data_IF_070816747232
#
_entry.id   IF_070816747232
#
_cell.length_a   1.000
_cell.length_b   1.000
_cell.length_c   1.000
_cell.angle_alpha   90.00
_cell.angle_beta   90.00
_cell.angle_gamma   90.00
#
_symmetry.space_group_name_H-M   'P 1'
#
loop_
_entity.id
_entity.type
_entity.pdbx_description
1 polymer ?
#
# COMPACT_ATOMS: atom_id res chain seq x y z
N UNK A 1 15.92 -34.79 -18.47
CA UNK A 1 15.29 -34.20 -18.81
C UNK A 1 15.47 -32.79 -18.08
N UNK A 2 15.95 -31.68 -18.97
CA UNK A 2 16.05 -30.67 -18.64
C UNK A 2 15.21 -29.47 -18.19
N UNK A 3 15.04 -29.36 -17.09
CA UNK A 3 13.62 -28.05 -17.14
C UNK A 3 14.23 -26.90 -17.87
N UNK A 4 13.26 -27.01 -18.69
CA UNK A 4 13.92 -25.37 -19.98
C UNK A 4 13.84 -24.12 -18.87
N UNK A 5 14.80 -23.50 -18.85
CA UNK A 5 14.91 -22.26 -17.47
C UNK A 5 13.97 -20.86 -17.89
N UNK A 6 13.51 -21.12 -18.70
CA UNK A 6 11.75 -20.30 -19.13
C UNK A 6 10.73 -20.86 -18.39
N UNK A 7 10.45 -22.03 -18.25
CA UNK A 7 9.55 -22.33 -17.09
C UNK A 7 9.73 -21.79 -16.31
N UNK A 8 10.74 -21.88 -14.96
CA UNK A 8 11.47 -21.79 -14.01
C UNK A 8 11.20 -20.47 -13.75
N UNK A 9 11.35 -19.21 -14.93
CA UNK A 9 10.99 -17.71 -14.41
C UNK A 9 9.95 -17.43 -14.70
N UNK A 10 8.69 -18.23 -15.68
CA UNK A 10 7.50 -17.92 -15.28
C UNK A 10 7.01 -18.14 -14.11
N UNK A 11 7.38 -19.59 -13.46
CA UNK A 11 6.48 -20.13 -12.58
C UNK A 11 7.01 -19.29 -11.13
N UNK A 12 8.42 -19.15 -11.27
CA UNK A 12 9.11 -17.80 -10.03
C UNK A 12 7.99 -16.64 -10.58
N UNK A 13 7.76 -16.33 -10.95
CA UNK A 13 7.03 -14.75 -11.36
C UNK A 13 5.44 -15.07 -11.13
N UNK A 14 5.27 -16.26 -11.12
CA UNK A 14 3.68 -16.67 -11.12
C UNK A 14 3.25 -16.88 -9.56
N UNK A 15 4.61 -17.48 -8.73
CA UNK A 15 5.37 -17.43 -7.13
C UNK A 15 4.81 -15.87 -6.74
N UNK A 16 5.92 -14.88 -7.09
CA UNK A 16 5.80 -13.59 -6.95
C UNK A 16 4.24 -13.27 -6.52
N UNK A 17 3.55 -13.15 -8.10
CA UNK A 17 2.20 -12.62 -7.54
C UNK A 17 1.11 -13.36 -6.70
N UNK A 18 1.26 -14.36 -6.27
CA UNK A 18 0.43 -15.36 -5.69
C UNK A 18 0.68 -14.59 -4.20
N UNK A 19 2.33 -14.37 -3.77
CA UNK A 19 2.76 -13.97 -2.36
C UNK A 19 2.09 -12.58 -2.30
N UNK A 20 2.12 -11.50 -3.27
CA UNK A 20 1.83 -10.70 -3.10
C UNK A 20 0.23 -10.08 -3.12
N UNK A 21 -0.88 -11.27 -3.81
CA UNK A 21 -1.96 -11.98 -3.29
C UNK A 21 -2.30 -11.91 -1.62
N UNK A 22 -1.00 -13.27 -0.92
CA UNK A 22 -1.41 -13.10 0.33
C UNK A 22 -0.97 -11.96 1.27
N UNK A 23 -0.14 -11.28 0.78
CA UNK A 23 0.53 -10.19 1.53
C UNK A 23 -0.27 -9.27 1.75
N UNK A 24 -1.44 -9.06 0.60
CA UNK A 24 -2.25 -8.09 0.32
C UNK A 24 -3.33 -8.05 1.38
N UNK A 25 -3.77 -9.22 1.38
CA UNK A 25 -5.22 -9.71 1.90
C UNK A 25 -4.89 -10.23 3.25
N UNK A 26 -3.40 -10.59 4.07
CA UNK A 26 -3.25 -10.45 5.40
C UNK A 26 -3.19 -9.09 6.38
N UNK A 27 -2.19 -8.19 5.66
CA UNK A 27 -2.22 -6.78 5.65
C UNK A 27 -3.84 -6.03 6.30
N UNK A 28 -5.02 -6.58 4.77
CA UNK A 28 -6.04 -5.91 4.79
C UNK A 28 -6.97 -6.75 5.87
N UNK A 29 -6.21 -7.55 6.44
CA UNK A 29 -7.48 -7.97 7.92
C UNK A 29 -7.62 -6.95 8.93
N UNK A 30 -5.43 -6.56 9.46
CA UNK A 30 -5.39 -5.84 10.61
C UNK A 30 -5.60 -3.85 10.40
N UNK A 31 -5.55 -4.33 9.18
CA UNK A 31 -5.82 -2.79 8.61
C UNK A 31 -7.33 -2.30 8.72
N UNK A 32 -8.27 -3.35 8.54
CA UNK A 32 -9.88 -2.93 8.07
C UNK A 32 -10.40 -3.06 9.79
N UNK A 33 -9.21 -4.16 10.89
CA UNK A 33 -9.69 -3.94 12.06
C UNK A 33 -9.38 -2.51 12.85
N UNK A 34 -8.45 -2.03 12.60
CA UNK A 34 -7.34 -0.98 12.98
C UNK A 34 -8.58 0.58 12.97
N UNK A 35 -8.81 0.27 11.44
CA UNK A 35 -10.03 1.86 11.08
C UNK A 35 -11.23 1.34 11.57
N UNK A 36 -11.74 0.26 11.60
CA UNK A 36 -12.67 0.22 12.65
C UNK A 36 -13.26 0.58 13.98
N UNK A 37 -11.88 0.26 15.02
CA UNK A 37 -11.38 0.41 16.31
C UNK A 37 -11.17 2.08 16.19
N UNK A 38 -10.87 2.68 15.41
CA UNK A 38 -10.25 3.98 15.15
C UNK A 38 -11.27 5.37 15.57
N UNK A 39 -12.66 4.77 15.29
CA UNK A 39 -13.99 5.49 15.32
C UNK A 39 -14.18 5.40 17.16
N UNK A 40 -14.07 4.43 17.51
CA UNK A 40 -14.18 4.24 18.99
C UNK A 40 -13.43 4.90 19.70
N UNK A 41 -12.07 4.93 19.72
CA UNK A 41 -11.34 5.12 20.37
C UNK A 41 -10.80 7.10 20.53
N UNK A 42 -11.54 7.50 19.33
CA UNK A 42 -11.71 8.70 18.56
C UNK A 42 -12.87 9.60 19.67
N UNK A 43 -13.96 8.74 19.86
CA UNK A 43 -14.81 9.32 20.47
C UNK A 43 -15.00 8.76 22.23
N UNK A 44 -14.25 7.81 22.35
CA UNK A 44 -14.02 7.44 23.81
C UNK A 44 -12.80 7.81 24.65
N UNK A 45 -11.92 8.53 23.82
CA UNK A 45 -10.79 8.97 24.38
C UNK A 45 -10.65 10.68 24.26
N UNK A 46 -10.94 11.12 23.05
CA UNK A 46 -10.51 12.61 23.17
C UNK A 46 -11.90 13.32 22.46
N UNK A 47 -12.94 13.04 22.71
CA UNK A 47 -14.47 13.31 23.28
C UNK A 47 -14.86 14.39 21.68
N UNK A 48 -14.40 13.69 20.85
CA UNK A 48 -13.69 14.35 19.20
C UNK A 48 -15.58 14.26 18.78
N UNK A 49 -16.41 15.50 18.11
CA UNK A 49 -17.25 15.21 17.12
C UNK A 49 -16.17 15.49 15.91
N UNK A 50 -17.04 14.98 15.00
CA UNK A 50 -16.40 14.42 13.31
C UNK A 50 -16.04 15.91 13.09
N UNK A 51 -16.99 17.05 13.65
CA UNK A 51 -16.29 18.29 13.12
C UNK A 51 -15.01 18.64 13.63
N UNK A 52 -14.40 18.35 14.16
CA UNK A 52 -13.16 18.85 15.42
C UNK A 52 -11.67 17.84 14.40
N UNK A 53 -11.90 16.61 13.22
CA UNK A 53 -11.02 16.04 12.73
C UNK A 53 -10.65 16.34 11.43
N UNK A 54 -9.46 16.92 11.80
CA UNK A 54 -8.78 17.14 10.06
C UNK A 54 -9.43 15.91 8.85
N UNK A 55 -10.21 16.87 7.58
CA UNK A 55 -10.43 16.69 6.55
C UNK A 55 -10.08 15.02 5.79
N UNK A 56 -8.96 14.87 6.00
CA UNK A 56 -8.38 13.69 5.68
C UNK A 56 -8.43 12.68 6.30
N UNK A 57 -8.75 12.64 7.74
CA UNK A 57 -9.38 11.91 9.24
C UNK A 57 -10.62 11.60 9.06
N UNK A 58 -11.36 12.54 8.65
CA UNK A 58 -13.09 12.81 8.88
C UNK A 58 -13.23 11.64 7.65
N UNK A 59 -12.64 12.23 6.70
CA UNK A 59 -12.86 10.89 5.33
C UNK A 59 -12.85 9.76 5.64
N UNK A 60 -11.32 9.45 5.86
CA UNK A 60 -11.23 8.06 6.08
C UNK A 60 -12.53 7.38 7.04
N UNK A 61 -12.70 8.33 8.05
CA UNK A 61 -13.57 7.32 8.95
C UNK A 61 -14.95 7.37 8.76
N UNK A 62 -14.98 8.08 7.59
CA UNK A 62 -16.35 8.06 6.99
C UNK A 62 -16.58 6.85 5.82
N UNK A 63 -15.57 6.52 5.23
CA UNK A 63 -14.85 5.20 4.49
C UNK A 63 -15.19 4.15 4.89
N UNK A 64 -14.44 4.08 6.00
CA UNK A 64 -13.61 2.77 6.67
C UNK A 64 -14.36 2.66 7.77
N UNK A 65 -14.56 3.53 9.12
CA UNK A 65 -15.10 3.48 10.37
C UNK A 65 -16.25 2.97 11.07
N UNK A 66 -16.84 3.23 9.64
CA UNK A 66 -18.55 3.06 10.28
C UNK A 66 -19.18 1.69 10.25
N UNK A 67 -18.65 0.60 9.84
CA UNK A 67 -18.99 -1.02 9.96
C UNK A 67 -17.18 -1.62 9.14
N UNK A 68 -17.17 -2.67 9.78
CA UNK A 68 -16.58 -3.91 9.35
C UNK A 68 -16.94 -4.61 7.79
N UNK A 69 -17.53 -3.69 7.12
CA UNK A 69 -18.22 -4.41 5.84
C UNK A 69 -16.89 -4.96 4.63
N UNK A 70 -16.07 -4.98 5.63
CA UNK A 70 -15.20 -5.68 4.60
C UNK A 70 -14.59 -4.16 3.31
N UNK A 71 -15.04 -3.08 3.54
CA UNK A 71 -14.43 -2.06 2.60
C UNK A 71 -13.35 -2.17 2.27
N UNK A 72 -12.31 -1.65 3.44
CA UNK A 72 -11.13 -1.72 3.59
C UNK A 72 -10.22 -3.05 2.69
N UNK A 73 -11.04 -4.11 3.45
CA UNK A 73 -10.27 -5.44 2.76
C UNK A 73 -10.53 -5.30 1.13
N UNK A 74 -11.79 -4.76 0.45
CA UNK A 74 -12.06 -4.51 -0.52
C UNK A 74 -11.03 -4.04 -1.59
N UNK A 75 -11.04 -2.36 -1.21
CA UNK A 75 -10.20 -1.64 -1.47
C UNK A 75 -8.94 -2.10 -1.64
N UNK A 76 -7.93 -2.97 -0.66
CA UNK A 76 -7.36 -3.60 -0.44
C UNK A 76 -6.75 -4.47 -1.38
N UNK A 77 -7.44 -4.92 -1.66
CA UNK A 77 -7.79 -6.52 -2.50
C UNK A 77 -7.53 -5.76 -4.17
N UNK A 78 -8.34 -4.81 -3.94
CA UNK A 78 -8.47 -3.98 -5.60
C UNK A 78 -6.58 -4.12 -6.30
N UNK A 79 -5.66 -3.79 -5.38
CA UNK A 79 -4.30 -3.44 -5.56
C UNK A 79 -3.48 -4.93 -6.29
N UNK A 80 -4.23 -6.00 -5.67
CA UNK A 80 -3.81 -7.36 -6.57
C UNK A 80 -3.82 -7.57 -8.10
N UNK A 81 -5.20 -7.01 -8.50
CA UNK A 81 -5.22 -7.10 -10.25
C UNK A 81 -4.08 -6.41 -10.63
N UNK A 82 -3.60 -5.24 -10.35
CA UNK A 82 -2.36 -4.61 -11.00
C UNK A 82 -1.34 -5.65 -11.60
N UNK A 83 -0.96 -6.31 -9.88
CA UNK A 83 0.37 -7.51 -10.44
C UNK A 83 -0.36 -8.75 -11.49
N UNK A 84 -1.40 -9.23 -11.21
CA UNK A 84 -1.73 -10.08 -12.27
C UNK A 84 -2.18 -9.80 -13.68
N UNK A 85 -2.30 -8.37 -13.96
CA UNK A 85 -2.30 -7.94 -15.39
C UNK A 85 -1.03 -7.44 -15.81
N UNK A 86 -0.31 -7.08 -14.62
CA UNK A 86 1.20 -7.19 -15.25
C UNK A 86 1.81 -8.72 -15.66
N UNK A 87 1.79 -9.69 -14.54
CA UNK A 87 1.99 -10.65 -15.32
C UNK A 87 1.73 -11.38 -16.03
N UNK A 88 0.39 -11.15 -16.60
CA UNK A 88 -0.65 -11.65 -18.21
C UNK A 88 0.29 -10.54 -19.30
N UNK A 89 0.18 -9.33 -19.26
CA UNK A 89 1.02 -8.70 -19.79
C UNK A 89 2.15 -9.12 -20.37
N UNK A 90 3.19 -8.86 -19.34
CA UNK A 90 4.23 -9.36 -19.30
C UNK A 90 4.55 -10.88 -20.46
N UNK A 91 3.74 -11.99 -19.69
CA UNK A 91 3.72 -13.46 -20.65
C UNK A 91 3.25 -13.24 -21.96
N UNK A 92 1.89 -12.30 -22.48
CA UNK A 92 1.95 -12.32 -23.68
C UNK A 92 3.09 -11.57 -24.75
N UNK A 93 3.22 -10.64 -24.35
CA UNK A 93 4.42 -9.87 -24.92
C UNK A 93 5.71 -10.23 -24.93
N UNK A 94 6.46 -10.76 -23.88
CA UNK A 94 7.68 -11.20 -23.82
C UNK A 94 8.12 -12.76 -23.81
N UNK A 95 8.32 -13.06 -25.53
CA UNK A 95 8.83 -14.41 -25.68
C UNK A 95 10.47 -14.82 -25.27
N UNK A 96 11.43 -14.35 -24.90
CA UNK A 96 12.40 -14.56 -24.31
C UNK A 96 12.45 -13.99 -22.94
N UNK A 97 13.13 -15.08 -22.17
CA UNK A 97 13.34 -15.04 -20.28
C UNK A 97 13.49 -13.80 -20.24
N UNK A 98 15.09 -13.78 -20.74
CA UNK A 98 15.81 -12.33 -19.71
C UNK A 98 14.92 -11.14 -19.98
N UNK A 99 14.31 -11.23 -21.24
CA UNK A 99 13.10 -9.62 -21.71
C UNK A 99 11.96 -9.92 -20.44
N UNK A 100 11.58 -10.98 -20.65
CA UNK A 100 10.46 -11.13 -20.00
C UNK A 100 10.77 -10.80 -18.07
N UNK A 101 11.83 -11.65 -17.57
CA UNK A 101 12.32 -11.47 -16.61
C UNK A 101 12.59 -10.21 -16.08
N UNK A 102 13.15 -9.15 -17.17
CA UNK A 102 13.31 -7.49 -16.49
C UNK A 102 12.33 -6.87 -16.60
N UNK A 103 11.32 -7.16 -17.58
CA UNK A 103 10.19 -6.41 -18.00
C UNK A 103 9.10 -6.04 -16.50
N UNK A 104 8.82 -7.88 -16.44
CA UNK A 104 8.21 -8.42 -15.16
C UNK A 104 8.74 -7.47 -13.93
N UNK A 105 10.04 -7.87 -13.64
CA UNK A 105 10.09 -7.57 -12.29
C UNK A 105 10.26 -5.70 -11.93
N UNK A 106 10.37 -5.34 -13.35
CA UNK A 106 9.88 -3.53 -13.35
C UNK A 106 8.69 -3.10 -12.93
N UNK A 107 7.67 -3.81 -13.86
CA UNK A 107 6.30 -3.76 -13.43
C UNK A 107 5.65 -4.34 -12.50
N UNK A 108 6.38 -5.11 -11.29
CA UNK A 108 6.39 -5.95 -10.26
C UNK A 108 6.61 -5.37 -9.19
N UNK A 109 7.68 -4.22 -9.04
CA UNK A 109 8.36 -3.18 -8.31
C UNK A 109 7.43 -1.71 -8.61
N UNK A 110 6.91 -1.34 -9.20
CA UNK A 110 5.99 -0.55 -9.61
C UNK A 110 4.57 -0.84 -9.16
N UNK A 111 3.67 -1.79 -9.22
CA UNK A 111 2.73 -2.42 -8.41
C UNK A 111 2.69 -2.28 -6.92
N UNK A 112 3.96 -3.01 -6.89
CA UNK A 112 4.34 -2.69 -5.17
C UNK A 112 4.61 -1.31 -4.21
N UNK A 113 5.50 -0.74 -5.31
CA UNK A 113 5.67 0.84 -4.92
C UNK A 113 4.32 1.71 -4.71
N UNK A 114 3.22 1.05 -5.50
CA UNK A 114 1.97 2.15 -5.65
C UNK A 114 1.34 1.33 -4.56
N UNK A 115 0.97 0.33 -4.32
CA UNK A 115 0.69 -0.43 -3.24
C UNK A 115 1.20 -0.09 -1.61
N UNK A 116 2.60 -0.07 -1.65
CA UNK A 116 2.98 0.33 -0.36
C UNK A 116 2.77 1.83 -0.02
N UNK A 117 2.27 2.83 -1.12
CA UNK A 117 2.31 4.13 -0.96
C UNK A 117 0.73 4.39 -0.20
N UNK A 118 0.09 3.57 -0.83
CA UNK A 118 -1.88 3.36 -0.55
C UNK A 118 -1.20 3.05 1.16
N UNK A 119 -0.64 1.99 1.41
CA UNK A 119 -0.38 1.24 2.52
C UNK A 119 0.34 2.70 3.90
N UNK A 120 1.29 3.41 3.56
CA UNK A 120 1.69 4.00 4.00
C UNK A 120 0.69 5.31 4.07
N UNK A 121 0.15 6.02 3.16
CA UNK A 121 -0.88 7.05 3.77
C UNK A 121 -2.17 6.29 4.99
N UNK A 122 -2.47 5.02 4.90
CA UNK A 122 -3.82 4.51 5.36
C UNK A 122 -3.28 4.34 6.44
N UNK A 123 -1.22 4.03 6.95
CA UNK A 123 -1.02 3.77 8.24
C UNK A 123 -0.26 5.08 8.59
N UNK A 124 -0.56 6.15 7.68
CA UNK A 124 -0.15 8.14 8.43
C UNK A 124 -1.58 7.85 9.36
N UNK A 125 -2.42 7.89 8.15
CA UNK A 125 -4.13 8.37 9.16
C UNK A 125 -4.30 7.22 9.86
N UNK A 126 -4.35 6.14 10.65
CA UNK A 126 -3.99 5.14 11.88
C UNK A 126 -3.03 5.55 12.42
N UNK A 127 -2.17 6.17 12.88
CA UNK A 127 -1.67 6.50 13.61
C UNK A 127 -1.55 7.88 14.10
N UNK A 128 -2.00 8.64 13.31
CA UNK A 128 -2.80 10.07 14.04
C UNK A 128 -3.21 9.97 15.40
N UNK A 129 -4.22 9.14 16.15
CA UNK A 129 -4.88 9.30 17.30
C UNK A 129 -3.42 8.62 18.19
N UNK A 130 -2.33 8.11 17.55
CA UNK A 130 -1.31 7.78 18.79
C UNK A 130 -0.39 8.81 18.63
N UNK A 131 -0.25 9.96 17.72
CA UNK A 131 0.83 10.79 17.61
C UNK A 131 -0.28 11.52 18.41
N UNK A 132 -1.45 12.18 18.55
CA UNK A 132 -2.15 12.93 19.72
C UNK A 132 -1.58 12.36 21.18
N UNK A 133 -2.09 11.35 21.10
CA UNK A 133 -1.97 10.58 22.42
C UNK A 133 -0.75 10.89 23.33
N UNK A 134 0.15 10.22 22.56
CA UNK A 134 1.70 10.57 22.75
C UNK A 134 1.99 11.91 22.92
N UNK A 135 1.47 12.92 22.51
CA UNK A 135 2.01 14.44 22.70
C UNK A 135 1.25 14.93 23.82
N UNK A 136 -0.02 13.99 24.52
CA UNK A 136 -0.91 14.19 25.59
C UNK A 136 0.32 14.34 26.29
N UNK A 137 0.81 12.52 26.47
CA UNK A 137 1.65 11.97 27.45
C UNK A 137 2.80 12.78 27.95
N UNK A 138 3.29 13.55 27.08
CA UNK A 138 4.11 13.82 27.27
C UNK A 138 4.82 15.66 27.30
N UNK A 139 3.04 16.58 27.06
CA UNK A 139 3.45 17.62 27.56
C UNK A 139 4.07 18.64 26.40
N UNK A 140 4.71 17.41 25.42
CA UNK A 140 5.56 17.95 24.56
C UNK A 140 5.40 18.21 22.77
N UNK A 141 4.39 19.15 22.97
CA UNK A 141 3.72 19.39 21.38
C UNK A 141 5.34 19.22 20.74
N UNK A 142 6.47 19.91 20.24
CA UNK A 142 7.53 19.60 20.28
C UNK A 142 7.72 18.09 19.65
N UNK A 143 7.53 16.93 20.26
CA UNK A 143 7.68 15.92 19.80
C UNK A 143 6.23 15.43 18.46
N UNK A 144 5.43 15.62 18.50
CA UNK A 144 4.10 16.12 17.81
C UNK A 144 4.90 16.48 16.47
N UNK A 145 4.81 17.35 16.53
CA UNK A 145 5.48 18.67 15.16
C UNK A 145 6.88 18.01 14.35
N UNK A 146 7.66 17.47 15.17
CA UNK A 146 8.68 16.48 14.43
C UNK A 146 8.20 15.11 13.83
N UNK A 147 7.02 14.41 14.28
CA UNK A 147 6.09 13.46 13.94
C UNK A 147 6.00 13.85 12.75
N UNK A 148 4.98 14.50 12.65
CA UNK A 148 4.37 14.99 11.21
C UNK A 148 4.94 15.23 10.09
N UNK A 149 6.12 15.65 10.16
CA UNK A 149 6.95 15.93 8.61
C UNK A 149 7.57 14.46 8.48
N UNK A 150 7.84 13.55 9.93
CA UNK A 150 8.96 12.41 9.50
C UNK A 150 8.17 11.29 9.01
N UNK A 151 6.69 11.13 9.37
CA UNK A 151 5.85 10.18 8.72
C UNK A 151 5.53 10.59 7.50
N UNK A 152 5.58 11.91 6.95
CA UNK A 152 6.01 12.10 5.22
C UNK A 152 6.47 11.55 4.60
N UNK A 153 8.05 10.81 4.99
CA UNK A 153 9.24 10.73 4.43
C UNK A 153 8.88 9.08 4.02
N UNK A 154 8.45 8.09 4.07
CA UNK A 154 7.96 6.69 3.62
C UNK A 154 7.47 7.23 2.61
N UNK A 155 5.80 7.76 2.68
CA UNK A 155 5.42 8.07 1.50
C UNK A 155 5.93 8.81 -0.02
N UNK A 156 7.25 9.67 0.66
CA UNK A 156 7.66 10.76 -0.50
C UNK A 156 8.71 9.74 -1.23
N UNK A 157 8.85 8.74 -0.32
CA UNK A 157 10.11 7.87 -0.80
C UNK A 157 9.89 6.83 -1.82
N UNK A 158 8.42 5.97 -0.90
CA UNK A 158 7.79 5.19 -2.15
C UNK A 158 6.69 5.86 -3.17
N UNK A 159 6.98 7.23 -3.52
CA UNK A 159 6.47 7.45 -4.49
C UNK A 159 7.57 8.19 -5.46
N UNK A 160 8.37 8.19 -5.36
CA UNK A 160 9.63 8.17 -5.79
C UNK A 160 10.29 7.13 -6.61
N UNK A 161 9.85 5.34 -5.80
CA UNK A 161 10.75 4.78 -6.33
C UNK A 161 9.61 4.07 -7.06
N UNK A 162 8.29 4.72 -7.04
CA UNK A 162 7.13 4.18 -8.23
C UNK A 162 7.38 5.10 -9.47
N UNK A 163 7.36 6.46 -9.02
CA UNK A 163 8.06 7.13 -10.73
C UNK A 163 9.28 6.98 -10.94
N UNK A 164 10.38 6.58 -10.58
CA UNK A 164 11.29 5.86 -11.11
C UNK A 164 11.06 4.50 -11.51
N UNK A 165 10.65 3.53 -11.50
CA UNK A 165 9.90 2.33 -11.59
C UNK A 165 9.16 2.28 -13.08
N UNK A 166 8.19 3.53 -13.27
CA UNK A 166 6.75 3.83 -13.96
C UNK A 166 7.56 4.49 -15.57
N UNK A 167 8.56 5.16 -15.18
CA UNK A 167 9.51 5.79 -16.07
C UNK A 167 10.37 4.71 -16.78
N UNK A 168 11.02 4.11 -16.02
CA UNK A 168 11.92 3.40 -16.46
C UNK A 168 10.83 2.28 -17.50
N UNK A 169 10.12 1.54 -16.87
CA UNK A 169 9.06 0.87 -18.00
C UNK A 169 8.59 1.55 -19.40
N UNK A 170 8.48 2.74 -18.88
CA UNK A 170 7.85 3.65 -20.06
C UNK A 170 9.06 3.52 -21.00
N UNK A 171 10.23 4.02 -21.09
CA UNK A 171 11.54 3.65 -21.75
C UNK A 171 11.53 2.63 -22.60
N UNK A 172 10.96 1.82 -22.22
CA UNK A 172 11.44 -0.08 -22.60
C UNK A 172 10.12 0.07 -23.65
N UNK A 173 9.14 0.66 -23.38
CA UNK A 173 7.56 0.30 -24.60
C UNK A 173 7.89 0.87 -25.28
N UNK A 174 8.79 1.68 -25.49
CA UNK A 174 8.49 2.72 -26.71
C UNK A 174 9.63 2.67 -27.60
N UNK A 175 9.97 1.19 -27.79
CA UNK A 175 10.99 0.69 -28.60
C UNK A 175 9.95 -0.50 -29.17
#
# INVERSE_FOLDING_TARGET
MAQNPFHHTRSSAAGLVVLAGFTIFFLSLPLQVAAWELRSLLFARFEWTESSLPSLTRWFVDLFGYRPDSYLTLVTWWFFWPFVASFAHCHFRYSHPAEFSAAFRNAYIYCAAVFALFLALVLLVLSFPFVILLAELHDAPAVASLIAPASWVLPVVVAIVALLSWWRNRKRTSV
#
